data_IF_432177915721
#
_entry.id   IF_432177915721
#
_cell.length_a   1.000
_cell.length_b   1.000
_cell.length_c   1.000
_cell.angle_alpha   90.00
_cell.angle_beta   90.00
_cell.angle_gamma   90.00
#
_symmetry.space_group_name_H-M   'P 1'
#
loop_
_entity.id
_entity.type
_entity.pdbx_description
1 polymer ?
#
# COMPACT_ATOMS: atom_id res chain seq x y z
N UNK A 1 -6.92 -13.62 3.09
CA UNK A 1 -7.48 -14.23 4.11
C UNK A 1 -6.93 -15.60 3.98
N UNK A 2 -5.68 -15.91 4.85
CA UNK A 2 -5.24 -17.07 4.90
C UNK A 2 -4.86 -17.36 6.29
N UNK A 3 -5.46 -16.87 7.13
CA UNK A 3 -5.79 -17.14 8.44
C UNK A 3 -6.31 -18.16 8.66
N UNK A 4 -5.55 -19.32 8.97
CA UNK A 4 -6.17 -20.33 9.53
C UNK A 4 -6.24 -21.89 8.28
N UNK A 5 -5.22 -21.90 7.17
CA UNK A 5 -4.87 -23.29 6.51
C UNK A 5 -3.53 -23.35 6.87
N UNK A 6 -3.25 -24.80 7.16
CA UNK A 6 -1.32 -24.88 7.36
C UNK A 6 -0.90 -24.80 5.97
N UNK A 7 0.31 -24.04 5.77
CA UNK A 7 1.45 -23.72 4.95
C UNK A 7 1.00 -25.16 3.74
N UNK A 8 1.41 -26.46 4.10
CA UNK A 8 0.89 -26.81 3.32
C UNK A 8 -0.01 -27.43 2.69
N UNK A 9 -1.41 -27.20 3.24
CA UNK A 9 -2.78 -26.82 2.16
C UNK A 9 -2.66 -25.53 1.20
N UNK A 10 -1.81 -24.41 1.44
CA UNK A 10 -1.58 -23.07 0.62
C UNK A 10 -1.09 -23.89 -0.66
N UNK A 11 0.20 -24.49 -0.13
CA UNK A 11 0.95 -24.70 -1.20
C UNK A 11 0.60 -26.49 -2.41
N UNK A 12 0.09 -26.76 -1.55
CA UNK A 12 -0.59 -28.10 -2.51
C UNK A 12 -2.08 -27.56 -3.22
N UNK A 13 -2.87 -26.56 -2.91
CA UNK A 13 -3.70 -25.81 -3.92
C UNK A 13 -3.30 -25.30 -4.69
N UNK A 14 -1.95 -24.25 -4.40
CA UNK A 14 -1.59 -23.52 -5.53
C UNK A 14 -0.90 -24.30 -6.82
N UNK A 15 -0.44 -25.55 -6.37
CA UNK A 15 -0.23 -26.23 -7.33
C UNK A 15 -1.23 -26.82 -8.07
N UNK A 16 -1.75 -27.25 -7.24
CA UNK A 16 -3.69 -27.54 -8.49
C UNK A 16 -4.43 -26.57 -8.79
N UNK A 17 -4.60 -25.20 -8.18
CA UNK A 17 -5.26 -24.76 -9.17
C UNK A 17 -4.64 -24.00 -10.24
N UNK A 18 -2.93 -23.80 -10.20
CA UNK A 18 -2.04 -23.51 -10.87
C UNK A 18 -1.31 -22.37 -10.88
N UNK A 19 0.26 -22.32 -11.26
CA UNK A 19 1.11 -20.88 -10.87
C UNK A 19 0.58 -19.58 -11.61
N UNK A 20 -0.19 -19.76 -12.61
CA UNK A 20 -0.65 -18.97 -13.18
C UNK A 20 -1.59 -17.76 -12.63
N UNK A 21 -2.65 -18.56 -11.53
CA UNK A 21 -3.41 -17.47 -11.01
C UNK A 21 -2.86 -16.63 -9.87
N UNK A 22 -0.80 -17.14 -9.24
CA UNK A 22 -0.52 -15.86 -8.45
C UNK A 22 -0.50 -14.89 -9.19
N UNK A 23 -0.55 -14.90 -10.17
CA UNK A 23 0.18 -13.65 -11.55
C UNK A 23 -1.08 -12.62 -11.38
N UNK A 24 -2.51 -13.31 -11.00
CA UNK A 24 -3.47 -12.20 -11.17
C UNK A 24 -3.67 -11.26 -10.45
N UNK A 25 -4.10 -9.83 -11.04
CA UNK A 25 -4.56 -8.86 -9.91
C UNK A 25 -2.87 -8.25 -9.71
N UNK A 26 -1.77 -9.01 -9.99
CA UNK A 26 -0.29 -8.15 -10.48
C UNK A 26 -0.29 -7.07 -11.24
N UNK A 27 -0.79 -6.86 -12.41
CA UNK A 27 -1.28 -5.68 -13.07
C UNK A 27 -1.48 -4.62 -13.05
N UNK A 28 -2.56 -4.57 -12.05
CA UNK A 28 -3.37 -3.39 -11.25
C UNK A 28 -2.38 -3.01 -10.48
N UNK A 29 -1.69 -4.09 -9.80
CA UNK A 29 -1.17 -3.45 -8.80
C UNK A 29 0.16 -2.62 -8.94
N UNK A 30 1.04 -3.45 -10.33
CA UNK A 30 1.72 -2.34 -10.95
C UNK A 30 1.76 -1.26 -11.19
N UNK A 31 0.57 -0.93 -11.96
CA UNK A 31 0.51 0.09 -12.37
C UNK A 31 -0.30 1.05 -11.38
N UNK A 32 -1.10 0.79 -10.17
CA UNK A 32 -1.17 1.66 -9.09
C UNK A 32 0.05 1.94 -8.31
N UNK A 33 1.19 1.11 -7.82
CA UNK A 33 2.23 1.35 -7.59
C UNK A 33 3.03 2.21 -7.90
N UNK A 34 3.51 2.30 -9.10
CA UNK A 34 4.30 2.85 -10.13
C UNK A 34 3.70 4.45 -9.98
N UNK A 35 2.57 4.98 -10.14
CA UNK A 35 1.71 5.90 -10.31
C UNK A 35 2.01 6.37 -8.50
N UNK A 36 1.38 5.80 -7.76
CA UNK A 36 1.84 6.09 -6.60
C UNK A 36 3.13 6.97 -5.91
N UNK A 37 4.15 5.74 -6.34
CA UNK A 37 5.75 6.56 -5.79
C UNK A 37 6.23 7.70 -6.46
N UNK A 38 5.95 7.45 -7.87
CA UNK A 38 6.17 8.63 -8.64
C UNK A 38 5.03 10.22 -8.25
N UNK A 39 3.92 9.96 -8.01
CA UNK A 39 3.15 11.12 -7.44
C UNK A 39 4.07 11.50 -5.76
N UNK A 40 4.16 10.33 -5.57
CA UNK A 40 5.27 10.99 -4.12
C UNK A 40 5.94 11.67 -4.46
N UNK A 41 7.07 10.93 -5.31
CA UNK A 41 8.45 12.03 -5.53
C UNK A 41 7.84 13.33 -5.77
N UNK A 42 6.89 13.25 -7.06
CA UNK A 42 6.48 14.94 -7.56
C UNK A 42 6.18 16.09 -6.46
N UNK A 43 5.22 15.01 -5.57
CA UNK A 43 4.92 15.76 -4.43
C UNK A 43 6.06 16.80 -3.89
N UNK A 44 6.45 15.42 -3.51
CA UNK A 44 7.92 15.48 -2.60
C UNK A 44 8.71 16.84 -2.69
N UNK A 45 9.04 17.15 -3.98
CA UNK A 45 9.93 17.84 -4.51
C UNK A 45 9.18 19.20 -4.66
N UNK A 46 7.68 18.99 -5.27
CA UNK A 46 7.48 20.21 -5.02
C UNK A 46 6.62 21.01 -4.28
N UNK A 47 6.52 20.58 -3.44
CA UNK A 47 6.38 21.34 -1.66
C UNK A 47 7.90 21.59 -1.04
N UNK A 48 8.84 20.96 -0.93
CA UNK A 48 10.17 21.27 -0.98
C UNK A 48 10.62 22.89 -1.57
N UNK A 49 10.02 22.85 -2.84
CA UNK A 49 10.51 24.12 -3.32
C UNK A 49 9.39 25.37 -3.22
N UNK A 50 8.65 24.95 -3.13
CA UNK A 50 7.07 26.17 -3.04
C UNK A 50 6.81 26.40 -1.69
N UNK A 51 7.14 25.47 -0.55
CA UNK A 51 6.82 25.36 0.93
C UNK A 51 8.60 25.77 1.62
N UNK A 52 9.26 26.11 1.29
CA UNK A 52 10.85 26.03 1.53
C UNK A 52 10.84 27.21 3.03
N UNK A 53 10.13 28.05 2.68
CA UNK A 53 10.04 29.22 4.06
C UNK A 53 8.96 28.75 4.90
N UNK A 54 7.93 28.38 4.63
CA UNK A 54 6.91 27.40 5.72
C UNK A 54 7.49 26.42 6.85
N UNK A 55 6.80 26.28 7.83
CA UNK A 55 7.17 25.97 8.82
C UNK A 55 6.47 24.26 8.53
N UNK A 56 8.19 23.14 8.45
CA UNK A 56 7.59 21.93 8.08
C UNK A 56 6.60 20.82 8.05
N UNK A 57 5.54 21.33 9.19
CA UNK A 57 4.84 21.03 9.84
C UNK A 57 3.66 21.29 8.55
N UNK A 58 3.20 21.99 8.11
CA UNK A 58 2.29 22.57 7.36
C UNK A 58 2.65 22.00 5.95
N UNK A 59 4.30 22.23 5.15
CA UNK A 59 4.46 21.42 3.85
C UNK A 59 4.11 19.44 4.29
N UNK A 60 4.62 19.14 5.72
CA UNK A 60 3.61 17.82 5.94
C UNK A 60 2.68 17.15 5.50
N UNK A 61 1.40 18.52 5.98
CA UNK A 61 0.16 17.96 6.24
C UNK A 61 -0.06 18.38 4.58
N UNK A 62 0.14 19.44 3.63
CA UNK A 62 -0.03 19.70 2.01
C UNK A 62 0.18 18.59 1.58
N UNK A 63 1.44 18.28 1.59
CA UNK A 63 2.04 16.83 0.82
C UNK A 63 0.97 15.35 0.97
N UNK A 64 0.82 15.57 2.53
CA UNK A 64 0.34 14.05 3.12
C UNK A 64 -1.31 14.43 2.10
N UNK A 65 -2.01 15.46 2.24
CA UNK A 65 -3.33 15.35 1.02
C UNK A 65 -3.23 15.56 0.09
N UNK A 66 -1.93 16.18 -0.57
CA UNK A 66 -2.13 16.03 -2.18
C UNK A 66 -1.71 14.11 -2.63
N UNK A 67 -0.68 14.17 -1.91
CA UNK A 67 -0.65 12.13 -2.11
C UNK A 67 -1.83 11.77 -1.90
N UNK A 68 -2.60 11.83 -0.61
CA UNK A 68 -3.78 11.25 -0.26
C UNK A 68 -4.43 10.94 -1.20
N UNK A 69 -5.00 11.85 -1.76
CA UNK A 69 -5.86 12.87 -2.79
C UNK A 69 -5.18 11.88 -4.00
N UNK A 70 -4.50 11.82 -4.76
CA UNK A 70 -4.21 11.11 -5.80
C UNK A 70 -4.20 9.79 -5.21
N UNK A 71 -4.00 8.97 -4.66
CA UNK A 71 -4.06 7.35 -4.18
C UNK A 71 -5.26 7.08 -4.18
N UNK A 72 -6.26 8.16 -3.95
CA UNK A 72 -7.82 7.60 -3.60
C UNK A 72 -8.31 7.72 -4.63
N UNK A 73 -7.90 8.42 -6.12
CA UNK A 73 -8.44 8.55 -7.47
C UNK A 73 -7.50 7.15 -7.66
N UNK A 74 -6.72 6.78 -7.03
CA UNK A 74 -6.41 4.86 -8.10
C UNK A 74 -7.26 3.53 -7.41
N UNK A 75 -7.73 4.21 -6.61
CA UNK A 75 -8.72 3.01 -5.45
C UNK A 75 -9.25 2.16 -6.46
N UNK A 76 -10.21 2.24 -7.66
CA UNK A 76 -10.56 1.73 -8.68
C UNK A 76 -9.47 0.21 -9.02
N UNK A 77 -8.01 0.88 -8.82
CA UNK A 77 -7.27 -0.50 -9.46
C UNK A 77 -6.83 -1.04 -8.16
N UNK A 78 -6.99 -0.61 -7.04
CA UNK A 78 -6.78 -1.06 -5.74
C UNK A 78 -7.82 -1.83 -5.05
N UNK A 79 -9.55 -1.81 -5.94
CA UNK A 79 -10.51 -2.39 -5.80
C UNK A 79 -10.65 -3.54 -6.78
N UNK A 80 -9.84 -3.64 -8.09
CA UNK A 80 -9.89 -4.78 -8.96
C UNK A 80 -8.80 -5.94 -8.31
N UNK A 81 -7.70 -5.28 -7.93
CA UNK A 81 -6.57 -5.89 -7.14
C UNK A 81 -7.25 -7.24 -6.16
N UNK A 82 -8.17 -6.65 -5.30
CA UNK A 82 -8.47 -7.66 -3.81
C UNK A 82 -9.90 -8.60 -4.36
N UNK A 83 -10.58 -7.98 -5.38
CA UNK A 83 -11.41 -9.10 -6.09
C UNK A 83 -11.20 -10.06 -7.40
N UNK A 84 -9.63 -9.69 -7.68
CA UNK A 84 -8.89 -10.72 -8.25
C UNK A 84 -8.28 -11.72 -7.60
N UNK A 85 -7.72 -11.31 -6.70
CA UNK A 85 -6.98 -12.23 -5.23
C UNK A 85 -7.99 -12.60 -4.47
N UNK A 86 -9.39 -12.42 -4.56
CA UNK A 86 -9.97 -12.99 -3.96
C UNK A 86 -10.55 -14.50 -4.38
N UNK A 87 -10.21 -15.52 -3.95
CA UNK A 87 -10.38 -16.78 -4.41
C UNK A 87 -12.23 -17.50 -4.83
N UNK A 88 -12.93 -16.82 -4.13
CA UNK A 88 -14.23 -16.56 -4.35
C UNK A 88 -14.68 -16.28 -5.84
N UNK A 89 -13.60 -15.49 -6.64
CA UNK A 89 -14.57 -14.94 -7.68
C UNK A 89 -13.32 -15.07 -8.64
N UNK A 90 -12.69 -16.55 -8.82
CA UNK A 90 -11.16 -17.19 -9.39
C UNK A 90 -12.10 -17.89 -11.15
N UNK A 91 -13.54 -17.87 -10.47
CA UNK A 91 -14.71 -18.62 -11.88
C UNK A 91 -15.32 -17.73 -12.31
N UNK A 92 -15.44 -16.91 -11.90
CA UNK A 92 -16.48 -15.41 -12.33
C UNK A 92 -15.53 -14.57 -13.21
N UNK A 93 -14.59 -13.64 -12.87
CA UNK A 93 -13.73 -13.16 -13.40
C UNK A 93 -12.62 -14.00 -14.26
N UNK A 94 -12.00 -13.10 -14.99
CA UNK A 94 -10.65 -14.12 -15.98
C UNK A 94 -9.76 -13.28 -15.99
N UNK A 95 -9.55 -12.05 -16.30
CA UNK A 95 -8.83 -11.34 -16.63
C UNK A 95 -9.04 -9.84 -15.89
N UNK A 96 -8.37 -8.66 -15.87
CA UNK A 96 -8.51 -7.12 -14.99
C UNK A 96 -8.96 -6.47 -15.68
N UNK A 97 -8.89 -6.42 -17.35
CA UNK A 97 -10.03 -6.09 -18.00
C UNK A 97 -11.50 -6.58 -17.77
N UNK A 98 -11.61 -7.77 -17.79
CA UNK A 98 -12.46 -8.48 -17.73
C UNK A 98 -13.67 -7.93 -16.52
N UNK A 99 -12.76 -8.29 -15.44
CA UNK A 99 -12.81 -7.89 -14.30
C UNK A 99 -13.67 -6.30 -14.07
N UNK A 100 -12.68 -5.31 -14.71
CA UNK A 100 -12.91 -4.02 -14.44
C UNK A 100 -14.54 -3.84 -15.38
N UNK A 101 -14.75 -4.44 -16.70
CA UNK A 101 -15.94 -4.45 -17.51
C UNK A 101 -16.77 -5.20 -17.29
N UNK A 102 -16.76 -5.87 -16.42
CA UNK A 102 -17.99 -6.36 -15.76
C UNK A 102 -18.40 -5.83 -14.94
N UNK A 103 -17.72 -5.51 -13.59
CA UNK A 103 -17.76 -4.42 -12.39
C UNK A 103 -18.66 -3.14 -13.03
N UNK A 104 -18.63 -2.48 -13.81
CA UNK A 104 -18.96 -1.26 -14.87
C UNK A 104 -20.36 -1.96 -15.42
N UNK A 105 -20.83 -2.90 -16.42
CA UNK A 105 -21.84 -3.25 -17.11
C UNK A 105 -22.53 -3.36 -15.92
N UNK A 106 -22.22 -4.37 -15.00
CA UNK A 106 -23.36 -5.09 -13.95
C UNK A 106 -23.75 -4.15 -12.91
N UNK A 107 -22.88 -2.84 -12.16
CA UNK A 107 -23.18 -3.09 -10.95
C UNK A 107 -22.87 -0.88 -11.48
N UNK A 108 -22.14 -0.46 -12.28
CA UNK A 108 -22.07 0.47 -12.61
C UNK A 108 -20.54 1.54 -11.99
N UNK A 109 -20.27 2.24 -12.39
CA UNK A 109 -18.99 3.22 -11.91
C UNK A 109 -18.89 3.52 -10.77
N UNK A 110 -20.48 3.83 -9.86
CA UNK A 110 -20.14 3.79 -8.67
C UNK A 110 -19.62 2.86 -7.58
N UNK A 111 -19.73 1.46 -7.91
CA UNK A 111 -19.26 0.63 -7.56
C UNK A 111 -17.87 0.55 -7.28
N UNK A 112 -16.95 0.86 -8.30
CA UNK A 112 -15.60 0.73 -8.33
C UNK A 112 -14.75 1.56 -7.56
N UNK A 113 -15.87 2.71 -6.70
CA UNK A 113 -15.35 3.27 -5.81
C UNK A 113 -16.21 3.18 -4.38
N UNK A 114 -16.64 1.88 -3.99
CA UNK A 114 -16.65 1.75 -2.95
C UNK A 114 -15.89 1.62 -1.63
N UNK A 115 -16.68 2.40 -0.39
CA UNK A 115 -15.54 2.57 0.84
C UNK A 115 -14.59 4.08 0.58
N UNK A 116 -15.04 4.83 -0.70
CA UNK A 116 -14.03 5.71 -0.79
C UNK A 116 -13.61 6.58 -0.01
N UNK A 117 -14.83 6.79 0.69
CA UNK A 117 -14.61 7.32 2.44
C UNK A 117 -13.19 6.89 3.57
N UNK A 118 -13.24 5.92 3.65
CA UNK A 118 -12.60 5.07 4.35
C UNK A 118 -10.76 4.79 3.55
N UNK A 119 -11.11 4.63 1.96
CA UNK A 119 -9.59 4.88 1.52
C UNK A 119 -9.02 6.28 1.48
N UNK A 120 -9.44 7.33 1.42
CA UNK A 120 -9.20 8.77 1.52
C UNK A 120 -9.02 9.02 2.81
N UNK A 121 -9.37 8.57 3.76
CA UNK A 121 -8.75 8.71 5.00
C UNK A 121 -7.81 8.27 5.77
N UNK A 122 -7.67 6.55 5.12
CA UNK A 122 -6.09 5.85 5.69
C UNK A 122 -5.44 6.22 4.15
N UNK A 123 -5.22 7.22 2.88
CA UNK A 123 -4.16 7.44 2.31
C UNK A 123 -3.67 8.79 2.66
N UNK A 124 -4.74 9.65 3.24
CA UNK A 124 -4.35 10.86 3.68
C UNK A 124 -3.53 10.01 5.20
N UNK A 125 -3.94 9.76 6.20
CA UNK A 125 -3.03 9.46 7.06
C UNK A 125 -1.68 8.90 6.97
N UNK A 126 -1.82 7.43 6.05
CA UNK A 126 -0.53 7.06 5.39
C UNK A 126 0.36 8.11 5.00
N UNK A 127 -0.11 8.78 4.10
CA UNK A 127 0.84 10.20 3.76
C UNK A 127 1.44 11.08 4.38
N UNK A 128 0.21 11.45 5.55
CA UNK A 128 1.21 12.55 6.11
C UNK A 128 2.30 11.40 7.14
N UNK A 129 1.84 10.15 7.89
CA UNK A 129 2.72 9.55 8.60
C UNK A 129 3.94 9.32 7.73
N UNK A 130 4.14 8.76 6.83
CA UNK A 130 4.49 8.23 5.60
C UNK A 130 6.21 9.40 5.23
N UNK A 131 5.35 10.98 5.37
CA UNK A 131 6.39 12.12 5.04
C UNK A 131 6.66 12.25 6.51
N UNK A 132 6.38 12.47 7.49
CA UNK A 132 6.63 13.13 8.94
C UNK A 132 8.01 12.40 8.49
N UNK A 133 7.47 10.69 9.12
CA UNK A 133 8.93 9.42 9.24
C UNK A 133 9.85 9.98 8.07
N UNK A 134 9.75 10.16 7.03
CA UNK A 134 10.52 10.68 5.36
C UNK A 134 11.74 11.83 5.90
N UNK A 135 10.90 12.66 6.52
CA UNK A 135 11.98 14.03 6.87
C UNK A 135 13.04 13.90 8.70
N UNK A 136 12.38 12.78 9.36
CA UNK A 136 12.83 12.31 9.98
C UNK A 136 14.54 11.58 10.10
N UNK A 137 14.35 10.68 9.02
CA UNK A 137 14.76 9.82 8.51
C UNK A 137 16.30 10.88 7.83
N UNK A 138 15.82 11.99 6.69
CA UNK A 138 16.47 12.63 6.38
C UNK A 138 17.59 13.38 7.45
N UNK A 139 17.31 13.31 8.68
CA UNK A 139 17.77 14.35 9.73
C UNK A 139 18.69 13.15 10.53
N UNK A 140 18.90 11.88 10.48
CA UNK A 140 19.34 11.17 10.80
C UNK A 140 20.32 10.89 9.89
N UNK A 141 19.94 10.69 8.61
CA UNK A 141 21.15 10.63 7.82
C UNK A 141 22.28 11.53 7.20
N UNK A 142 21.62 12.57 7.27
CA UNK A 142 22.68 13.99 7.11
C UNK A 142 23.56 14.04 8.38
N UNK A 143 23.21 13.53 9.79
CA UNK A 143 23.90 13.49 11.14
C UNK A 143 25.44 12.32 10.56
N UNK A 144 24.89 11.30 10.21
CA UNK A 144 25.63 9.88 9.53
C UNK A 144 26.87 10.34 8.95
N UNK A 145 26.20 11.68 7.75
CA UNK A 145 27.03 11.65 6.67
C UNK A 145 28.54 12.68 6.77
N UNK A 146 28.11 13.38 8.02
CA UNK A 146 28.91 14.32 8.92
C UNK A 146 29.33 13.49 9.52
N UNK A 147 29.76 12.37 9.92
CA UNK A 147 30.46 11.64 10.64
C UNK A 147 31.36 10.29 9.62
N UNK A 148 31.22 10.95 8.41
CA UNK A 148 31.76 9.98 7.05
C UNK A 148 32.19 8.70 7.23
N UNK A 149 30.64 8.17 7.63
CA UNK A 149 30.75 6.67 7.55
C UNK A 149 31.07 6.07 6.67
N UNK A 150 31.84 4.29 6.30
CA UNK A 150 31.79 4.18 5.29
C UNK A 150 30.57 4.34 4.60
N UNK A 151 30.83 3.85 3.17
CA UNK A 151 29.40 4.03 1.69
C UNK A 151 28.85 3.02 2.17
N UNK A 152 29.41 1.70 2.58
CA UNK A 152 28.74 0.26 2.89
C UNK A 152 27.59 0.37 3.98
N UNK A 153 27.76 0.76 5.39
CA UNK A 153 27.50 0.96 6.48
C UNK A 153 26.31 2.23 6.19
N UNK A 154 26.30 3.30 5.41
CA UNK A 154 25.69 4.29 4.95
C UNK A 154 24.77 4.07 3.80
N UNK A 155 25.04 2.96 3.42
CA UNK A 155 23.54 2.27 2.19
C UNK A 155 23.00 1.13 3.47
N UNK A 156 23.78 0.34 3.88
CA UNK A 156 22.81 -0.41 4.66
C UNK A 156 21.95 0.14 6.11
N UNK A 157 22.38 1.40 6.74
CA UNK A 157 21.27 2.24 7.50
C UNK A 157 20.15 2.60 6.61
N UNK A 158 20.63 3.26 5.07
CA UNK A 158 18.91 3.61 4.48
C UNK A 158 18.21 2.66 4.41
N UNK A 159 18.70 1.80 3.95
CA UNK A 159 17.78 0.23 3.68
C UNK A 159 17.29 -0.38 5.34
N UNK A 160 17.64 -0.02 6.57
CA UNK A 160 17.03 -0.30 7.10
C UNK A 160 16.53 0.70 7.50
N UNK A 161 16.28 1.89 7.68
CA UNK A 161 15.54 3.13 8.33
C UNK A 161 13.75 2.87 7.10
N UNK A 162 14.57 2.76 5.94
CA UNK A 162 13.44 2.46 4.50
C UNK A 162 12.16 1.80 5.36
N UNK A 163 12.81 0.28 5.82
CA UNK A 163 12.49 -1.19 6.08
C UNK A 163 11.37 -0.82 7.27
N UNK A 164 11.98 0.10 8.25
CA UNK A 164 12.08 0.12 9.70
C UNK A 164 10.13 1.18 9.36
N UNK A 165 10.29 2.56 8.49
CA UNK A 165 9.68 3.34 8.41
C UNK A 165 8.33 3.16 7.55
N UNK A 166 8.66 1.81 6.60
CA UNK A 166 7.31 1.32 5.94
C UNK A 166 6.71 0.25 7.00
N UNK A 167 7.19 -0.34 7.59
CA UNK A 167 6.95 -1.34 8.74
C UNK A 167 5.88 -0.44 9.62
N UNK A 168 6.47 0.48 10.13
CA UNK A 168 6.06 1.51 11.33
C UNK A 168 4.46 1.82 10.72
N UNK A 169 4.33 2.87 9.82
CA UNK A 169 3.31 3.02 8.67
C UNK A 169 2.06 1.86 8.32
N UNK A 170 2.62 0.65 8.00
CA UNK A 170 2.00 -0.22 8.54
C UNK A 170 1.52 -1.28 9.06
N UNK A 171 2.02 -1.15 10.30
CA UNK A 171 1.46 -1.78 11.56
C UNK A 171 0.04 -0.43 11.98
N UNK A 172 0.18 0.57 12.00
CA UNK A 172 -0.21 2.23 12.25
C UNK A 172 -1.75 2.16 11.54
N UNK A 173 -1.60 1.75 10.10
CA UNK A 173 -2.78 1.50 9.03
C UNK A 173 -3.49 0.06 9.32
N UNK A 174 -2.71 -1.06 9.65
CA UNK A 174 -3.12 -2.25 9.61
C UNK A 174 -4.61 -2.06 9.79
N UNK A 175 -5.49 -1.60 11.16
CA UNK A 175 -6.72 -2.25 11.56
C UNK A 175 -7.83 -1.19 9.93
N UNK A 176 -7.42 -0.10 9.78
CA UNK A 176 -8.12 0.34 8.24
C UNK A 176 -7.95 0.13 7.24
N UNK A 177 -6.50 -0.95 6.85
CA UNK A 177 -6.55 -1.70 5.75
C UNK A 177 -7.38 -3.09 5.91
N UNK A 178 -7.25 -3.84 6.89
CA UNK A 178 -8.38 -4.49 7.12
C UNK A 178 -9.67 -4.41 6.47
N UNK A 179 -10.18 -3.31 7.07
CA UNK A 179 -11.89 -2.73 6.46
C UNK A 179 -11.90 -2.72 5.61
N UNK A 180 -10.70 -1.56 4.54
CA UNK A 180 -10.81 -1.68 3.45
C UNK A 180 -10.65 -3.16 2.16
N UNK A 181 -9.70 -3.96 2.78
CA UNK A 181 -9.95 -5.15 2.26
C UNK A 181 -11.16 -5.72 2.47
N UNK A 182 -11.91 -5.80 3.59
CA UNK A 182 -12.87 -6.98 3.70
C UNK A 182 -14.67 -5.75 2.68
N UNK A 183 -14.10 -4.36 2.58
CA UNK A 183 -15.29 -3.60 1.57
C UNK A 183 -14.78 -3.74 0.41
N UNK A 184 -13.74 -3.85 -0.19
CA UNK A 184 -13.42 -4.19 -1.33
C UNK A 184 -13.66 -5.52 -1.98
N UNK A 185 -13.32 -6.54 -1.32
CA UNK A 185 -14.15 -8.08 -1.35
C UNK A 185 -15.74 -7.89 -1.56
N UNK A 186 -16.52 -7.53 -1.18
CA UNK A 186 -17.75 -7.70 -1.83
C UNK A 186 -18.27 -7.09 -3.19
N UNK A 187 -18.95 -8.00 -3.59
CA UNK A 187 -19.65 -7.37 -4.64
C UNK A 187 -21.02 -7.34 -5.05
N UNK A 188 -21.62 -6.48 -5.45
CA UNK A 188 -23.16 -6.84 -5.88
C UNK A 188 -23.96 -6.76 -4.55
N UNK A 189 -23.61 -6.75 -3.08
CA UNK A 189 -24.41 -6.16 -2.05
C UNK A 189 -24.69 -4.09 -1.90
N UNK A 190 -25.90 -4.40 -1.51
CA UNK A 190 -26.31 -3.10 -1.44
C UNK A 190 -25.11 -1.78 -0.64
N UNK A 191 -25.22 -1.02 -1.17
CA UNK A 191 -23.59 -0.12 -0.85
C UNK A 191 -23.90 0.17 0.79
N UNK A 192 -22.82 -0.34 1.35
CA UNK A 192 -22.35 -0.42 2.95
C UNK A 192 -21.66 0.81 2.72
N UNK A 193 -22.22 1.81 3.92
CA UNK A 193 -21.48 2.89 4.46
C UNK A 193 -19.98 2.46 5.45
N UNK A 194 -19.34 3.19 5.50
CA UNK A 194 -17.91 2.57 6.15
C UNK A 194 -17.82 2.45 7.56
N UNK A 195 -18.99 3.01 8.01
CA UNK A 195 -19.33 3.00 9.64
C UNK A 195 -20.44 1.68 9.69
N UNK A 196 -21.13 1.10 8.76
CA UNK A 196 -22.34 -0.16 9.09
C UNK A 196 -20.78 -1.23 8.70
N UNK A 197 -20.11 -1.30 7.58
CA UNK A 197 -19.31 -1.97 7.32
C UNK A 197 -18.19 -2.42 8.99
N UNK A 198 -17.94 -1.29 9.73
CA UNK A 198 -17.38 -1.29 10.81
C UNK A 198 -17.35 -1.84 11.87
N UNK A 199 -19.21 -1.48 11.99
CA UNK A 199 -19.98 -2.43 13.11
C UNK A 199 -20.34 -3.85 12.55
N UNK A 200 -20.57 -4.22 11.38
CA UNK A 200 -20.85 -4.98 10.77
C UNK A 200 -19.61 -6.08 11.16
N UNK A 201 -18.51 -6.15 10.78
CA UNK A 201 -17.12 -6.75 11.01
C UNK A 201 -17.12 -6.93 12.51
N UNK A 202 -16.94 -5.81 13.51
CA UNK A 202 -16.99 -5.64 14.99
C UNK A 202 -18.04 -6.70 15.81
N UNK A 203 -19.08 -6.95 14.98
CA UNK A 203 -19.92 -7.48 15.74
C UNK A 203 -20.03 -9.37 15.43
N UNK A 204 -19.74 -9.34 13.90
CA UNK A 204 -19.41 -10.59 13.63
C UNK A 204 -18.22 -11.82 13.96
N UNK A 205 -17.10 -10.95 13.84
CA UNK A 205 -15.36 -11.28 13.94
C UNK A 205 -14.89 -10.76 15.46
N UNK A 206 -15.46 -9.50 15.96
CA UNK A 206 -14.67 -8.74 17.48
C UNK A 206 -13.69 -8.04 17.25
N UNK A 207 -12.83 -7.38 18.13
CA UNK A 207 -12.16 -7.01 17.89
C UNK A 207 -10.61 -7.33 17.74
N UNK A 208 -10.49 -8.51 17.64
CA UNK A 208 -9.05 -9.40 17.38
C UNK A 208 -9.01 -9.07 16.11
N UNK A 209 -10.34 -9.52 15.16
CA UNK A 209 -9.83 -9.40 13.66
C UNK A 209 -9.11 -8.58 12.88
N UNK A 210 -9.54 -7.31 13.63
CA UNK A 210 -8.75 -6.03 13.23
C UNK A 210 -7.40 -6.31 13.18
N UNK A 211 -6.87 -7.13 14.02
CA UNK A 211 -4.92 -7.56 14.00
C UNK A 211 -5.19 -8.93 13.49
N UNK A 212 -5.88 -9.54 13.07
CA UNK A 212 -5.62 -11.21 12.00
C UNK A 212 -4.86 -10.46 11.19
N UNK A 213 -3.62 -11.21 11.02
CA UNK A 213 -3.05 -11.51 9.72
C UNK A 213 -2.28 -10.21 9.94
N UNK A 214 -1.81 -9.44 10.72
CA UNK A 214 -0.93 -8.07 11.56
C UNK A 214 0.51 -9.24 10.79
N UNK A 215 1.34 -10.17 11.54
CA UNK A 215 2.17 -10.69 11.31
C UNK A 215 2.33 -10.65 9.65
N UNK A 216 1.47 -11.74 8.86
CA UNK A 216 2.23 -12.20 7.04
C UNK A 216 1.93 -10.62 6.88
N UNK A 217 1.00 -9.36 6.85
CA UNK A 217 1.44 -7.95 6.50
C UNK A 217 2.53 -7.47 7.26
N UNK A 218 3.28 -7.69 8.49
CA UNK A 218 4.29 -6.78 8.45
C UNK A 218 5.94 -8.12 7.68
N UNK A 219 5.88 -8.93 7.79
CA UNK A 219 6.53 -9.89 6.67
C UNK A 219 6.35 -9.48 4.98
N UNK A 220 5.34 -9.29 4.83
CA UNK A 220 4.95 -9.09 3.19
C UNK A 220 5.87 -6.98 3.47
N UNK A 221 5.05 -6.34 3.91
CA UNK A 221 5.70 -4.79 4.33
C UNK A 221 7.36 -4.65 4.07
N UNK A 222 8.16 -5.74 5.52
CA UNK A 222 9.30 -5.21 5.36
C UNK A 222 9.91 -5.99 3.66
N UNK A 223 9.98 -7.10 3.56
CA UNK A 223 9.98 -7.47 2.37
C UNK A 223 9.88 -6.72 1.47
N UNK A 224 8.95 -6.19 1.05
CA UNK A 224 8.73 -5.31 -0.06
C UNK A 224 9.47 -3.76 0.40
N UNK A 225 9.73 -3.44 1.72
CA UNK A 225 10.52 -1.97 1.91
C UNK A 225 12.20 -2.19 1.52
N UNK A 226 12.26 -3.29 1.78
CA UNK A 226 14.11 -4.26 1.68
C UNK A 226 14.43 -4.10 0.50
N UNK A 227 13.11 -4.59 -0.37
CA UNK A 227 13.45 -5.17 -2.04
C UNK A 227 13.60 -3.37 -2.62
N UNK A 228 12.27 -2.84 -2.03
CA UNK A 228 12.50 -1.44 -2.99
C UNK A 228 13.66 -0.55 -2.60
N UNK A 229 14.89 -0.39 -1.20
CA UNK A 229 15.40 0.50 -0.63
C UNK A 229 16.67 -0.27 -1.37
N UNK A 230 16.64 -1.30 -1.73
CA UNK A 230 18.01 -1.91 -2.53
C UNK A 230 18.06 -1.90 -3.46
N UNK A 231 17.06 -1.96 -4.26
CA UNK A 231 17.04 -1.48 -5.45
C UNK A 231 17.22 -0.50 -5.77
N UNK A 232 16.82 0.98 -4.83
CA UNK A 232 16.92 2.42 -4.99
C UNK A 232 18.87 2.42 -4.83
N UNK A 233 19.29 1.79 -3.45
CA UNK A 233 20.87 1.84 -3.74
C UNK A 233 21.65 1.24 -4.38
N UNK A 234 21.07 0.25 -4.85
CA UNK A 234 21.97 -0.38 -6.63
C UNK A 234 21.58 0.61 -7.71
N UNK A 235 20.67 0.94 -7.85
CA UNK A 235 20.45 2.00 -8.79
C UNK A 235 21.01 3.39 -8.96
N UNK A 236 21.61 4.09 -7.38
CA UNK A 236 22.62 4.89 -7.07
C UNK A 236 23.95 4.56 -7.94
N UNK A 237 24.10 3.30 -7.34
CA UNK A 237 25.65 2.99 -7.46
C UNK A 237 26.08 2.80 -9.06
N UNK A 238 24.74 2.04 -9.58
CA UNK A 238 25.08 1.78 -11.45
C UNK A 238 25.26 3.26 -11.65
N UNK A 239 24.31 4.55 -11.58
CA UNK A 239 24.42 5.56 -12.19
C UNK A 239 25.65 6.73 -11.41
N UNK A 240 26.49 6.86 -10.70
CA UNK A 240 27.52 7.02 -10.04
C UNK A 240 28.82 6.55 -10.72
N UNK A 241 28.52 4.79 -11.24
CA UNK A 241 29.87 4.57 -11.88
C UNK A 241 29.69 5.08 -13.21
N UNK A 242 28.43 5.62 -13.90
CA UNK A 242 28.03 6.18 -15.29
C UNK A 242 29.13 7.90 -15.55
N UNK A 243 28.94 8.30 -14.14
CA UNK A 243 29.06 10.08 -14.12
C UNK A 243 30.77 10.05 -13.70
#
# INVERSE_FOLDING_TARGET
>A
MLSGQSVKKVTFYTFHEGVFLLYRGVLPQIIQRCTSITATYIVHQNVNMTFREYPKNVAKIYSGLLLGTIDSLLMPFERVQVILADKGYNHTYKNTRHCFQQLVTQHGFKELYRGLGLVYFRNILGSIIFISLLLEKEKILRQEQKMREPPVVMSATRILLDSLQGTIVSIILHPLNVLRVYLHKQVGERHMHTHIAFQKVYRENGLYFFWSGLYVNLIRSWTSWVLIASSNELYKQIYAHYR
#
